data_IF_804143893026
#
_entry.id   IF_804143893026
#
_cell.length_a   1.000
_cell.length_b   1.000
_cell.length_c   1.000
_cell.angle_alpha   90.00
_cell.angle_beta   90.00
_cell.angle_gamma   90.00
#
_symmetry.space_group_name_H-M   'P 1'
#
loop_
_entity.id
_entity.type
_entity.pdbx_description
1 polymer ?
#
# COMPACT_ATOMS: atom_id res chain seq x y z
N UNK A 1 -7.03 -1.74 -7.95
CA UNK A 1 -6.07 -1.71 -6.83
C UNK A 1 -7.15 -0.96 -5.90
N UNK A 2 -7.12 -1.32 -4.69
CA UNK A 2 -7.72 -0.15 -3.52
C UNK A 2 -6.40 -0.23 -2.69
N UNK A 3 -6.11 1.15 -2.79
CA UNK A 3 -4.96 2.12 -2.21
C UNK A 3 -5.53 3.16 -0.55
N UNK A 4 -5.07 2.79 0.47
CA UNK A 4 -5.57 2.98 1.40
C UNK A 4 -4.60 3.93 2.24
N UNK A 5 -4.84 4.99 2.89
CA UNK A 5 -3.94 6.02 3.30
C UNK A 5 -4.76 6.41 4.88
N UNK A 6 -4.11 7.26 5.66
CA UNK A 6 -4.76 7.54 7.06
C UNK A 6 -3.02 7.57 8.39
N UNK A 7 -3.73 7.91 8.76
CA UNK A 7 -3.17 7.93 10.23
C UNK A 7 -3.12 6.66 11.32
N UNK A 8 -5.07 6.64 11.24
CA UNK A 8 -5.12 5.36 12.06
C UNK A 8 -6.44 4.52 11.23
N UNK A 9 -6.11 3.33 11.57
CA UNK A 9 -7.66 2.49 11.09
C UNK A 9 -6.97 2.12 9.67
N UNK A 10 -6.01 2.29 8.70
CA UNK A 10 -5.37 1.82 7.82
C UNK A 10 -5.72 0.48 7.32
N UNK A 11 -3.95 -0.31 8.37
CA UNK A 11 -4.48 -1.67 8.06
C UNK A 11 -5.65 -2.57 8.80
N UNK A 12 -6.53 -1.88 9.42
CA UNK A 12 -7.58 -2.55 9.40
C UNK A 12 -8.75 -2.42 8.26
N UNK A 13 -8.82 -1.23 7.97
CA UNK A 13 -9.47 -0.74 6.78
C UNK A 13 -9.11 -1.52 5.51
N UNK A 14 -7.96 -1.95 5.26
CA UNK A 14 -7.38 -2.52 4.15
C UNK A 14 -7.46 -3.84 4.20
N UNK A 15 -7.74 -4.53 5.58
CA UNK A 15 -8.02 -6.16 5.77
C UNK A 15 -9.31 -6.24 5.37
N UNK A 16 -10.32 -5.34 6.41
CA UNK A 16 -11.57 -5.77 5.94
C UNK A 16 -12.23 -5.45 4.32
N UNK A 17 -11.35 -4.57 3.35
CA UNK A 17 -11.57 -4.51 1.64
C UNK A 17 -11.54 -5.72 1.32
N UNK A 18 -10.37 -6.40 1.90
CA UNK A 18 -9.92 -7.76 1.30
C UNK A 18 -10.55 -8.61 1.45
N UNK A 19 -10.93 -8.80 3.04
CA UNK A 19 -11.69 -9.55 3.47
C UNK A 19 -13.58 -9.94 2.32
N UNK A 20 -13.68 -8.97 2.71
CA UNK A 20 -15.20 -8.42 1.57
C UNK A 20 -14.39 -9.01 0.21
N UNK A 21 -14.02 -8.58 -0.01
CA UNK A 21 -13.67 -8.69 -1.96
C UNK A 21 -13.32 -10.41 -1.99
N UNK A 22 -13.10 -10.97 -0.65
CA UNK A 22 -13.07 -12.45 -0.94
C UNK A 22 -14.12 -13.19 -0.48
N UNK A 23 -14.93 -12.64 -0.13
CA UNK A 23 -16.73 -13.04 0.34
C UNK A 23 -17.54 -12.81 -0.77
N UNK A 24 -17.18 -11.57 -1.22
CA UNK A 24 -18.22 -11.52 -2.89
C UNK A 24 -18.04 -12.74 -3.73
N UNK A 25 -16.32 -13.36 -3.74
CA UNK A 25 -16.21 -13.95 -4.72
C UNK A 25 -17.01 -14.83 -5.25
N UNK A 26 -17.63 -14.98 -6.67
CA UNK A 26 -18.20 -16.25 -6.86
C UNK A 26 -17.90 -17.66 -6.73
N UNK A 27 -18.31 -18.50 -6.08
CA UNK A 27 -18.09 -19.75 -6.24
C UNK A 27 -17.78 -20.49 -7.02
N UNK A 28 -16.70 -21.15 -6.53
CA UNK A 28 -15.85 -22.38 -8.02
C UNK A 28 -14.86 -20.98 -8.70
N UNK A 29 -14.58 -19.87 -8.32
CA UNK A 29 -14.13 -18.65 -8.90
C UNK A 29 -12.36 -18.66 -8.00
N UNK A 30 -11.65 -19.11 -9.29
CA UNK A 30 -10.06 -18.69 -9.64
C UNK A 30 -9.15 -17.51 -9.19
N UNK A 31 -10.32 -16.50 -8.73
CA UNK A 31 -9.99 -15.34 -9.02
C UNK A 31 -9.22 -15.21 -6.97
N UNK A 32 -7.89 -14.26 -6.96
CA UNK A 32 -7.22 -14.63 -5.69
C UNK A 32 -6.99 -12.69 -5.14
N UNK A 33 -7.27 -12.80 -3.92
CA UNK A 33 -7.09 -11.14 -3.27
C UNK A 33 -5.49 -11.10 -3.08
N UNK A 34 -4.89 -10.13 -2.89
CA UNK A 34 -3.59 -9.58 -2.66
C UNK A 34 -4.29 -8.62 -1.35
N UNK A 35 -3.36 -8.18 -0.56
CA UNK A 35 -3.50 -7.27 0.64
C UNK A 35 -1.54 -7.00 1.02
N UNK A 36 -1.66 -6.10 0.94
CA UNK A 36 0.10 -5.67 1.77
C UNK A 36 -0.40 -4.41 2.61
N UNK A 37 -0.16 -4.75 3.70
CA UNK A 37 -0.27 -3.85 5.06
C UNK A 37 1.12 -3.77 5.93
N UNK A 38 1.38 -3.04 6.60
CA UNK A 38 2.66 -2.34 7.38
C UNK A 38 2.39 -2.17 8.77
N UNK A 39 2.56 -1.87 10.09
CA UNK A 39 4.09 -3.35 10.22
C UNK A 39 3.35 -4.32 9.86
N UNK A 40 4.10 -5.54 10.13
CA UNK A 40 3.75 -7.07 10.68
C UNK A 40 4.10 -6.66 12.16
N UNK A 41 3.92 -7.93 12.80
CA UNK A 41 3.55 -8.34 14.14
C UNK A 41 4.66 -9.66 14.93
N UNK A 42 4.98 -10.26 13.93
CA UNK A 42 6.12 -11.51 14.24
C UNK A 42 6.84 -11.67 12.41
N UNK A 43 6.10 -11.71 11.70
CA UNK A 43 7.31 -12.33 10.54
C UNK A 43 6.61 -10.93 9.36
N UNK A 44 7.91 -10.69 8.78
CA UNK A 44 7.59 -9.78 7.40
C UNK A 44 7.02 -10.36 6.28
N UNK A 45 6.67 -11.49 6.45
CA UNK A 45 5.53 -12.25 5.34
C UNK A 45 4.49 -11.81 5.69
N UNK A 46 4.07 -11.50 7.08
CA UNK A 46 2.61 -11.05 6.98
C UNK A 46 2.24 -10.06 6.56
N UNK A 47 3.09 -9.35 6.27
CA UNK A 47 3.08 -7.82 5.21
C UNK A 47 2.22 -8.48 3.76
N UNK A 48 2.35 -9.06 3.07
CA UNK A 48 2.00 -9.66 1.79
C UNK A 48 1.25 -10.92 2.07
N UNK A 49 -0.12 -10.51 2.11
CA UNK A 49 -1.06 -12.25 2.34
C UNK A 49 -1.86 -12.21 0.93
N UNK A 50 -2.19 -13.39 0.31
CA UNK A 50 -2.82 -14.28 -0.57
C UNK A 50 -4.20 -14.68 -0.08
N UNK A 51 -5.22 -14.59 -0.73
CA UNK A 51 -7.05 -15.05 0.43
C UNK A 51 -6.55 -14.56 1.73
N UNK A 52 -6.36 -13.84 1.79
CA UNK A 52 -6.33 -13.47 3.91
C UNK A 52 -5.08 -14.01 4.67
N UNK A 53 -4.25 -15.26 3.99
CA UNK A 53 -3.11 -15.86 4.71
C UNK A 53 -1.94 -15.42 4.34
N UNK A 54 -1.25 -14.85 5.24
CA UNK A 54 0.21 -14.35 5.02
C UNK A 54 1.80 -15.81 3.96
N UNK A 55 2.01 -14.85 3.55
CA UNK A 55 2.62 -15.91 2.75
C UNK A 55 3.60 -17.38 3.55
N UNK A 56 3.75 -18.16 3.14
CA UNK A 56 4.37 -19.41 3.41
C UNK A 56 5.94 -18.69 3.31
N UNK A 57 6.77 -19.72 4.24
CA UNK A 57 8.66 -18.80 4.06
C UNK A 57 8.89 -19.28 3.09
N UNK A 58 8.55 -20.21 2.35
CA UNK A 58 9.40 -20.62 1.09
C UNK A 58 8.60 -19.67 -0.04
N UNK A 59 7.52 -19.40 0.17
CA UNK A 59 7.20 -18.29 -0.96
C UNK A 59 7.70 -17.26 -0.49
N UNK A 60 8.20 -16.63 0.20
CA UNK A 60 8.37 -15.18 0.69
C UNK A 60 10.07 -15.58 0.40
N UNK A 61 10.62 -16.91 0.82
CA UNK A 61 12.18 -16.71 0.27
C UNK A 61 12.27 -16.58 -1.24
N UNK A 62 11.30 -17.43 -1.70
CA UNK A 62 11.47 -17.49 -3.42
C UNK A 62 10.98 -15.90 -4.06
N UNK A 63 10.14 -15.41 -3.99
CA UNK A 63 10.29 -14.33 -4.14
C UNK A 63 10.68 -12.93 -3.84
N UNK A 64 11.89 -13.11 -2.38
CA UNK A 64 12.53 -12.40 -2.03
C UNK A 64 13.93 -12.38 -2.85
N UNK A 65 14.44 -13.60 -2.94
CA UNK A 65 15.47 -13.59 -3.62
C UNK A 65 15.28 -13.31 -5.63
N UNK A 66 13.94 -13.49 -6.22
CA UNK A 66 14.41 -13.42 -7.52
C UNK A 66 13.48 -11.78 -7.20
N UNK A 67 13.45 -11.17 -6.33
CA UNK A 67 13.45 -9.39 -6.86
C UNK A 67 14.82 -8.85 -6.10
N UNK A 68 15.46 -9.59 -5.66
CA UNK A 68 16.94 -8.91 -5.06
C UNK A 68 18.05 -9.29 -6.47
N UNK A 69 18.12 -10.78 -6.71
CA UNK A 69 18.37 -10.60 -7.77
C UNK A 69 18.17 -9.78 -8.58
N UNK A 70 16.94 -9.63 -9.60
CA UNK A 70 16.39 -8.89 -10.38
C UNK A 70 16.93 -7.09 -10.73
N UNK A 71 17.01 -7.13 -9.15
CA UNK A 71 17.57 -5.71 -8.57
C UNK A 71 18.88 -5.72 -8.69
N UNK A 72 19.44 -6.75 -8.61
CA UNK A 72 20.86 -6.57 -8.63
C UNK A 72 22.16 -6.53 -10.12
N UNK A 73 20.78 -7.17 -11.01
CA UNK A 73 21.17 -7.37 -12.73
C UNK A 73 20.95 -6.03 -13.09
N UNK A 74 20.19 -5.07 -12.62
CA UNK A 74 20.12 -3.85 -13.44
C UNK A 74 20.99 -2.91 -13.32
N UNK A 75 21.44 -2.95 -14.65
CA UNK A 75 22.31 -1.90 -14.94
C UNK A 75 22.31 -0.59 -15.45
N UNK A 76 20.81 -0.28 -15.58
CA UNK A 76 20.10 0.61 -16.46
C UNK A 76 19.17 1.53 -15.13
N UNK A 77 20.02 2.64 -14.25
CA UNK A 77 19.39 3.45 -13.68
C UNK A 77 19.32 4.83 -13.98
N UNK A 78 18.46 5.68 -13.96
CA UNK A 78 18.27 6.66 -13.96
C UNK A 78 19.69 7.86 -13.53
N UNK A 79 19.60 7.30 -11.93
CA UNK A 79 21.18 8.42 -11.48
C UNK A 79 22.25 7.32 -10.86
N UNK A 80 23.43 7.37 -11.45
CA UNK A 80 24.31 6.77 -10.95
C UNK A 80 24.57 6.38 -9.19
N UNK A 81 24.42 7.70 -8.39
CA UNK A 81 24.18 7.83 -7.19
C UNK A 81 23.22 6.68 -6.61
N UNK A 82 22.13 5.85 -7.05
CA UNK A 82 21.05 5.67 -6.57
C UNK A 82 21.49 4.10 -6.32
N UNK A 83 20.93 3.58 -5.07
CA UNK A 83 21.64 2.11 -4.64
C UNK A 83 20.63 0.97 -5.17
N UNK A 84 21.48 0.06 -5.92
CA UNK A 84 20.79 -1.27 -6.93
C UNK A 84 19.58 -1.57 -6.11
N UNK A 85 19.81 -1.30 -4.70
CA UNK A 85 18.46 -2.09 -3.80
C UNK A 85 18.09 -1.39 -3.30
N UNK A 86 16.78 -0.82 -3.28
CA UNK A 86 16.05 -0.23 -1.91
C UNK A 86 16.01 -0.02 -0.83
N UNK A 87 15.84 0.99 -0.09
CA UNK A 87 15.82 0.35 1.47
C UNK A 87 14.42 -0.11 2.01
N UNK A 88 14.24 -1.00 2.93
CA UNK A 88 13.38 -1.93 3.50
C UNK A 88 12.10 -1.68 3.22
N UNK A 89 11.12 -0.57 3.28
CA UNK A 89 9.74 -0.88 3.14
C UNK A 89 10.13 -0.57 1.45
N UNK A 90 10.62 0.51 0.08
CA UNK A 90 10.28 -0.02 -0.65
C UNK A 90 11.03 -1.14 -1.22
N UNK A 91 11.67 -1.95 -0.74
CA UNK A 91 11.89 -2.99 -1.25
C UNK A 91 10.82 -4.07 -1.07
N UNK A 92 10.13 -4.16 0.46
CA UNK A 92 9.02 -4.45 0.34
C UNK A 92 7.82 -4.44 -0.09
N UNK A 93 7.60 -3.26 -0.87
CA UNK A 93 6.33 -2.77 -1.80
C UNK A 93 6.74 -3.45 -3.21
N UNK A 94 8.14 -3.33 -3.48
CA UNK A 94 8.55 -4.03 -4.90
C UNK A 94 8.00 -5.93 -4.57
N UNK A 95 8.18 -6.18 -3.76
CA UNK A 95 8.07 -7.70 -3.44
C UNK A 95 6.55 -8.35 -3.18
N UNK A 96 6.00 -7.36 -2.75
CA UNK A 96 4.51 -7.42 -2.72
C UNK A 96 3.87 -7.40 -4.35
N UNK A 97 4.14 -6.17 -5.14
CA UNK A 97 3.70 -5.89 -6.20
C UNK A 97 4.17 -7.22 -7.12
N UNK A 98 5.59 -7.63 -7.05
CA UNK A 98 6.33 -8.77 -7.66
C UNK A 98 5.08 -10.16 -7.87
N UNK A 99 5.24 -10.57 -6.27
CA UNK A 99 4.56 -11.56 -5.67
C UNK A 99 2.99 -11.48 -6.06
N UNK A 100 2.50 -10.63 -6.69
CA UNK A 100 1.14 -10.63 -6.85
C UNK A 100 0.78 -10.84 -8.26
N UNK A 101 1.96 -10.41 -9.10
CA UNK A 101 1.53 -10.23 -10.24
C UNK A 101 2.22 -11.48 -10.60
N UNK A 102 3.41 -12.49 -9.96
CA UNK A 102 3.75 -13.63 -10.33
C UNK A 102 2.67 -14.73 -9.73
N UNK A 103 1.68 -14.43 -8.73
CA UNK A 103 0.28 -15.59 -8.51
C UNK A 103 -0.69 -15.00 -9.24
N UNK A 104 -0.72 -14.14 -10.28
CA UNK A 104 -1.79 -13.37 -11.12
C UNK A 104 -2.60 -13.18 -10.25
N UNK A 105 -2.85 -12.51 -9.02
CA UNK A 105 -3.43 -11.70 -8.02
C UNK A 105 -4.72 -10.68 -8.89
N UNK A 106 -6.09 -11.04 -8.90
CA UNK A 106 -6.88 -10.16 -9.50
C UNK A 106 -7.10 -9.08 -9.38
N UNK A 107 -7.65 -9.17 -7.56
CA UNK A 107 -7.94 -7.79 -6.83
C UNK A 107 -6.75 -7.63 -5.85
N UNK A 108 -6.37 -6.08 -5.64
CA UNK A 108 -5.26 -5.91 -4.10
C UNK A 108 -5.67 -4.58 -3.59
N UNK A 109 -5.25 -5.05 -2.54
CA UNK A 109 -5.92 -3.96 -1.76
C UNK A 109 -3.85 -3.01 -0.97
N UNK A 110 -4.00 -1.83 -1.43
CA UNK A 110 -2.55 -1.57 -0.63
C UNK A 110 -2.53 -0.30 0.84
N UNK A 111 -2.05 -0.74 1.60
CA UNK A 111 -2.04 0.23 3.14
C UNK A 111 -0.61 1.10 2.62
N UNK A 112 -0.85 2.18 2.51
CA UNK A 112 0.45 3.54 2.71
C UNK A 112 1.15 2.91 3.84
N UNK A 113 2.02 3.14 3.56
CA UNK A 113 3.59 3.05 4.97
C UNK A 113 3.27 4.10 5.86
N UNK A 114 4.00 5.52 5.02
CA UNK A 114 3.83 6.84 5.84
C UNK A 114 3.31 7.78 4.86
N UNK A 115 2.63 8.73 4.83
CA UNK A 115 1.97 9.75 4.29
C UNK A 115 1.01 9.27 2.87
N UNK A 116 1.75 9.48 2.15
CA UNK A 116 0.68 8.84 0.55
C UNK A 116 1.80 9.92 -0.48
N UNK A 117 2.07 11.12 -0.28
CA UNK A 117 2.32 11.76 -1.57
C UNK A 117 3.63 10.78 -2.42
N UNK A 118 4.45 10.70 -1.61
CA UNK A 118 5.88 10.49 -1.74
C UNK A 118 6.17 8.39 -1.53
N UNK A 119 4.89 8.09 -0.83
CA UNK A 119 4.81 6.56 -0.16
C UNK A 119 5.29 5.80 -1.26
N UNK A 120 6.37 4.31 -0.61
CA UNK A 120 6.46 3.78 -2.28
C UNK A 120 5.40 3.20 -3.03
N UNK A 121 4.18 2.94 -2.36
CA UNK A 121 2.67 2.29 -2.46
C UNK A 121 2.18 2.99 -3.89
N UNK A 122 2.60 4.22 -3.87
CA UNK A 122 1.71 5.30 -4.58
C UNK A 122 2.05 4.92 -6.53
N UNK A 123 2.99 4.01 -6.13
CA UNK A 123 3.26 3.60 -8.17
C UNK A 123 2.42 3.83 -8.64
N UNK A 124 1.23 3.44 -8.11
CA UNK A 124 -0.20 2.76 -8.57
C UNK A 124 -0.67 3.97 -9.28
N UNK A 125 -1.11 4.13 -10.63
CA UNK A 125 -1.36 5.58 -11.11
C UNK A 125 -2.97 5.31 -11.74
N UNK A 126 -3.35 4.20 -11.53
CA UNK A 126 -4.91 3.85 -11.77
C UNK A 126 -6.11 3.31 -10.86
N UNK A 127 -5.59 3.13 -9.80
CA UNK A 127 -5.93 2.64 -8.48
C UNK A 127 -7.88 2.52 -8.76
N UNK A 128 -8.63 1.59 -8.32
CA UNK A 128 -9.97 1.48 -8.83
C UNK A 128 -10.47 2.38 -8.00
N UNK A 129 -10.31 2.68 -6.52
CA UNK A 129 -10.40 3.63 -5.55
C UNK A 129 -9.43 3.86 -4.36
N UNK A 130 -9.01 5.07 -4.08
CA UNK A 130 -8.66 5.44 -3.09
C UNK A 130 -9.59 5.88 -1.79
N UNK A 131 -8.90 5.52 -0.21
CA UNK A 131 -9.55 5.92 0.45
C UNK A 131 -8.91 6.07 1.75
N UNK A 132 -9.13 7.48 2.31
CA UNK A 132 -8.34 8.24 4.19
C UNK A 132 -9.02 7.97 5.06
N UNK A 133 -8.79 7.02 5.83
CA UNK A 133 -9.38 6.55 7.65
C UNK A 133 -9.18 8.15 8.00
N UNK A 134 -9.35 7.64 9.26
CA UNK A 134 -8.75 8.69 10.46
C UNK A 134 -7.58 9.42 10.33
N UNK A 135 -7.81 10.43 10.30
CA UNK A 135 -6.47 11.38 10.86
C UNK A 135 -5.87 11.49 11.83
N UNK A 136 -4.81 11.97 11.59
CA UNK A 136 -4.07 12.78 13.73
C UNK A 136 -2.80 12.94 13.28
N UNK A 137 -2.29 13.50 14.42
CA UNK A 137 -1.18 14.17 14.24
C UNK A 137 -0.23 12.99 14.54
N UNK A 138 0.84 12.53 13.32
CA UNK A 138 1.28 12.03 13.73
C UNK A 138 2.72 11.70 12.47
N UNK A 139 4.24 11.10 12.79
CA UNK A 139 5.16 11.46 11.64
C UNK A 139 5.48 12.87 11.34
N UNK A 140 5.29 13.70 12.47
CA UNK A 140 5.76 15.09 12.20
C UNK A 140 6.90 15.36 12.01
N UNK A 141 8.04 15.24 11.95
CA UNK A 141 9.22 15.01 11.19
C UNK A 141 9.00 15.05 9.40
N UNK A 142 8.27 14.74 8.95
CA UNK A 142 8.31 13.93 7.79
C UNK A 142 6.97 14.49 6.94
N UNK A 143 5.83 14.46 8.18
CA UNK A 143 4.51 15.11 7.39
C UNK A 143 4.13 16.39 7.64
N UNK A 144 4.82 17.08 8.73
CA UNK A 144 3.89 18.55 8.90
C UNK A 144 3.66 18.27 10.29
N UNK A 145 2.99 19.67 10.99
CA UNK A 145 2.88 19.69 12.63
C UNK A 145 1.36 19.73 12.28
N UNK A 146 1.02 20.47 11.40
CA UNK A 146 -0.47 20.47 11.16
C UNK A 146 -1.44 19.14 10.53
N UNK A 147 -2.94 19.02 11.06
CA UNK A 147 -3.53 17.76 10.13
C UNK A 147 -3.64 17.95 8.86
N UNK A 148 -3.81 19.67 8.10
CA UNK A 148 -3.94 19.93 7.04
C UNK A 148 -2.82 19.39 6.31
N UNK A 149 -1.28 19.99 6.60
CA UNK A 149 -0.20 19.45 5.97
C UNK A 149 -0.29 17.40 6.33
N UNK A 150 -0.18 17.15 6.83
CA UNK A 150 -1.03 15.97 7.43
C UNK A 150 -1.43 14.97 6.05
N UNK A 151 -2.98 15.92 6.05
CA UNK A 151 -4.09 15.61 4.95
C UNK A 151 -3.36 15.92 3.49
N UNK A 152 -2.81 16.85 3.38
CA UNK A 152 -2.18 16.70 1.85
C UNK A 152 -1.31 15.97 1.35
N UNK A 153 -0.26 15.59 2.28
CA UNK A 153 0.48 14.16 2.33
C UNK A 153 -0.29 12.78 2.25
N UNK A 154 -1.49 12.51 2.88
CA UNK A 154 -2.10 11.67 2.71
C UNK A 154 -2.83 11.57 1.07
N UNK A 155 -3.72 12.56 0.90
CA UNK A 155 -4.24 12.80 0.08
C UNK A 155 -3.26 12.74 -1.83
N UNK A 156 -2.35 12.65 -1.50
CA UNK A 156 -1.64 12.44 -2.73
C UNK A 156 -1.74 10.92 -3.60
N UNK A 157 -2.02 10.36 -2.79
CA UNK A 157 -2.48 9.49 -3.28
C UNK A 157 -4.21 9.31 -4.38
N UNK A 158 -4.74 10.46 -4.10
CA UNK A 158 -5.78 10.38 -4.92
C UNK A 158 -5.42 10.88 -6.76
N UNK A 159 -6.41 10.17 -7.31
CA UNK A 159 -6.56 10.67 -9.42
C UNK A 159 -7.30 11.01 -9.71
N UNK A 160 -6.55 11.96 -10.50
CA UNK A 160 -7.81 12.47 -11.39
C UNK A 160 -8.79 10.99 -12.25
N UNK A 161 -10.07 11.23 -12.03
CA UNK A 161 -11.24 10.50 -12.48
C UNK A 161 -10.84 9.27 -12.08
N UNK A 162 -10.54 8.92 -10.77
CA UNK A 162 -10.96 7.92 -9.59
C UNK A 162 -11.02 7.87 -7.98
N UNK A 163 -12.36 7.29 -8.11
CA UNK A 163 -12.95 7.71 -6.67
C UNK A 163 -12.33 7.57 -5.57
N UNK A 164 -12.48 8.81 -4.71
CA UNK A 164 -11.75 9.09 -3.51
C UNK A 164 -12.67 9.44 -2.19
N UNK A 165 -12.52 8.55 -1.54
CA UNK A 165 -13.68 8.35 -0.14
C UNK A 165 -12.89 8.67 1.35
N UNK A 166 -13.53 9.43 2.19
CA UNK A 166 -12.91 9.70 3.32
C UNK A 166 -13.83 9.27 4.77
N UNK A 167 -13.42 8.80 5.66
CA UNK A 167 -13.94 8.61 6.97
C UNK A 167 -14.25 10.04 7.20
N UNK A 168 -15.69 10.64 8.09
CA UNK A 168 -15.38 11.70 8.79
C UNK A 168 -13.91 12.19 9.42
N UNK A 169 -13.63 12.99 9.21
CA UNK A 169 -12.31 14.30 9.93
C UNK A 169 -12.63 14.78 11.36
N UNK A 170 -11.22 14.48 12.05
CA UNK A 170 -11.29 15.66 12.99
C UNK A 170 -11.59 16.87 12.99
N UNK A 171 -11.33 17.70 12.02
CA UNK A 171 -11.48 18.82 11.71
C UNK A 171 -11.86 19.21 10.31
N UNK A 172 -12.88 20.06 9.72
CA UNK A 172 -13.66 20.62 8.87
C UNK A 172 -11.86 21.00 8.10
N UNK A 173 -11.31 21.50 8.69
CA UNK A 173 -9.82 21.96 7.66
C UNK A 173 -9.25 20.85 6.88
N UNK A 174 -8.92 19.85 7.57
CA UNK A 174 -8.47 18.80 6.98
C UNK A 174 -9.37 17.92 6.09
N UNK A 175 -11.03 18.13 6.22
CA UNK A 175 -11.71 17.22 5.48
C UNK A 175 -11.34 18.46 3.90
N UNK A 176 -11.45 19.58 4.04
CA UNK A 176 -11.24 20.32 3.12
C UNK A 176 -9.83 19.86 2.21
N UNK A 177 -9.14 20.21 2.82
CA UNK A 177 -7.73 19.77 1.82
C UNK A 177 -7.74 18.34 1.70
N UNK A 178 -8.74 17.49 1.80
CA UNK A 178 -8.94 16.35 1.07
C UNK A 178 -9.93 16.39 -0.23
N UNK A 179 -10.50 17.19 0.07
CA UNK A 179 -11.66 17.21 -0.96
C UNK A 179 -11.02 18.67 -2.55
N UNK A 180 -9.94 19.04 -2.08
CA UNK A 180 -9.23 20.21 -3.19
C UNK A 180 -8.19 18.72 -4.28
#
# INVERSE_FOLDING_TARGET
>A
MIHIAGTKGKGSTAAFCEALLRAVRPEGSSARTGLYTSPHMVAARERIRIDGVPLSEEDFARFFWEVWDRLGENTHRKYAETALRPMYFRFMTLLALHTFLSLRVSATVLEVGIGGLYDSTNIVQRPVVTGVSALGIDHTAILGNTLEEIAFQKAGIFKAGVPALSVPQPTPAALDVLRK
#
